data_IF_936851640297
#
_entry.id   IF_936851640297
#
_cell.length_a   1.000
_cell.length_b   1.000
_cell.length_c   1.000
_cell.angle_alpha   90.00
_cell.angle_beta   90.00
_cell.angle_gamma   90.00
#
_symmetry.space_group_name_H-M   'P 1'
#
loop_
_entity.id
_entity.type
_entity.pdbx_description
1 polymer ?
#
# COMPACT_ATOMS: atom_id res chain seq x y z
N UNK A 1 -18.17 0.84 -1.77
CA UNK A 1 -17.14 -0.21 -2.08
C UNK A 1 -16.31 0.49 -2.91
N UNK A 2 -15.28 0.23 -2.56
CA UNK A 2 -14.04 1.17 -3.67
C UNK A 2 -13.67 -0.26 -4.91
N UNK A 3 -13.99 0.18 -5.89
CA UNK A 3 -13.61 -0.44 -7.15
C UNK A 3 -12.51 -0.77 -7.32
N UNK A 4 -11.50 -1.65 -7.45
CA UNK A 4 -10.19 -2.05 -7.46
C UNK A 4 -9.88 -2.94 -8.05
N UNK A 5 -9.34 -2.58 -9.48
CA UNK A 5 -9.21 -3.49 -11.15
C UNK A 5 -7.90 -4.01 -10.90
N UNK A 6 -7.92 -5.12 -10.32
CA UNK A 6 -6.36 -5.76 -9.78
C UNK A 6 -6.34 -6.59 -11.14
N UNK A 7 -6.85 -6.47 -12.25
CA UNK A 7 -5.95 -6.89 -12.89
C UNK A 7 -5.07 -5.53 -14.28
N UNK A 8 -4.90 -4.51 -13.67
CA UNK A 8 -4.04 -3.40 -13.42
C UNK A 8 -2.94 -3.13 -12.81
N UNK A 9 -2.07 -2.25 -12.94
CA UNK A 9 -1.12 -2.04 -12.05
C UNK A 9 -1.54 -0.33 -12.39
N UNK A 10 -1.71 0.05 -10.83
CA UNK A 10 -2.13 1.47 -11.09
C UNK A 10 -1.08 2.69 -10.83
N UNK A 11 -1.14 4.06 -11.16
CA UNK A 11 -0.49 4.96 -11.13
C UNK A 11 -0.16 5.60 -10.29
N UNK A 12 0.32 6.49 -9.71
CA UNK A 12 0.82 6.94 -8.30
C UNK A 12 -0.28 7.81 -7.74
N UNK A 13 -1.37 8.07 -8.81
CA UNK A 13 -2.33 9.23 -8.04
C UNK A 13 -3.49 8.08 -8.08
N UNK A 14 -4.08 7.08 -8.61
CA UNK A 14 -4.40 6.17 -8.89
C UNK A 14 -4.72 5.12 -7.90
N UNK A 15 -3.39 4.94 -7.45
CA UNK A 15 -2.92 4.14 -5.84
C UNK A 15 -3.75 5.40 -4.57
N UNK A 16 -3.28 6.27 -4.53
CA UNK A 16 -3.35 7.08 -3.35
C UNK A 16 -5.09 7.56 -3.61
N UNK A 17 -5.79 7.53 -4.22
CA UNK A 17 -7.18 7.34 -4.47
C UNK A 17 -7.73 6.24 -4.08
N UNK A 18 -7.29 4.77 -4.53
CA UNK A 18 -7.38 3.90 -3.91
C UNK A 18 -7.76 3.42 -2.18
N UNK A 19 -6.61 4.12 -1.99
CA UNK A 19 -5.82 3.98 -0.26
C UNK A 19 -6.84 4.87 0.33
N UNK A 20 -7.11 6.17 -0.15
CA UNK A 20 -8.27 7.34 0.15
C UNK A 20 -9.46 6.75 0.81
N UNK A 21 -9.68 5.90 -0.47
CA UNK A 21 -10.84 5.20 -0.62
C UNK A 21 -11.52 4.60 0.37
N UNK A 22 -10.18 3.70 0.31
CA UNK A 22 -10.61 2.19 1.53
C UNK A 22 -10.27 2.61 2.69
N UNK A 23 -10.04 3.96 3.28
CA UNK A 23 -9.71 4.82 4.25
C UNK A 23 -11.04 5.55 5.24
N UNK A 24 -12.06 5.86 4.07
CA UNK A 24 -12.81 6.88 3.83
C UNK A 24 -13.61 5.55 4.26
N UNK A 25 -14.27 4.70 3.36
CA UNK A 25 -15.03 3.22 3.77
C UNK A 25 -15.07 2.58 4.68
N UNK A 26 -13.76 2.66 5.17
CA UNK A 26 -12.95 1.33 6.47
C UNK A 26 -12.75 2.15 7.73
N UNK A 27 -12.85 3.59 8.00
CA UNK A 27 -12.41 4.59 9.28
C UNK A 27 -12.06 3.66 10.62
N UNK A 28 -12.92 2.51 11.41
CA UNK A 28 -13.07 1.73 12.15
C UNK A 28 -11.74 1.02 11.88
N UNK A 29 -11.34 0.77 10.87
CA UNK A 29 -10.44 -0.51 10.62
C UNK A 29 -8.82 0.02 10.10
N UNK A 30 -8.99 1.43 9.45
CA UNK A 30 -7.80 1.90 8.85
C UNK A 30 -7.17 2.85 9.31
N UNK A 31 -5.88 3.12 9.33
CA UNK A 31 -5.40 5.12 9.34
C UNK A 31 -4.36 4.62 8.61
N UNK A 32 -4.74 6.00 7.43
CA UNK A 32 -3.62 6.32 6.04
C UNK A 32 -2.72 7.28 6.47
N UNK A 33 -1.38 7.70 6.43
CA UNK A 33 -0.90 8.45 6.86
C UNK A 33 1.01 8.23 5.36
N UNK A 34 1.26 9.53 5.55
CA UNK A 34 2.34 9.51 4.77
C UNK A 34 3.47 9.34 5.86
N UNK A 35 4.72 8.27 5.33
CA UNK A 35 5.94 7.88 6.53
C UNK A 35 7.33 9.02 5.79
N UNK A 36 7.17 9.78 4.56
CA UNK A 36 7.99 10.68 3.83
C UNK A 36 7.79 11.08 2.84
N UNK A 37 8.75 11.49 1.82
CA UNK A 37 8.44 11.58 0.99
C UNK A 37 9.66 11.21 -0.04
N UNK A 38 9.42 10.72 -1.71
CA UNK A 38 10.67 10.59 -2.36
C UNK A 38 11.25 12.28 -2.68
N UNK A 39 12.45 11.88 -3.77
CA UNK A 39 13.59 12.64 -4.21
C UNK A 39 12.06 13.50 -4.96
N UNK A 40 11.43 12.98 -6.47
CA UNK A 40 10.42 13.55 -6.91
C UNK A 40 9.16 14.47 -6.03
N UNK A 41 9.09 14.44 -4.41
CA UNK A 41 8.18 14.60 -3.89
C UNK A 41 7.14 14.07 -3.68
N UNK A 42 7.06 12.80 -4.19
CA UNK A 42 5.61 11.60 -3.69
C UNK A 42 5.65 11.13 -2.36
N UNK A 43 4.39 11.43 -2.21
CA UNK A 43 4.59 10.65 -0.31
C UNK A 43 4.50 9.26 -0.34
N UNK A 44 4.98 8.71 0.91
CA UNK A 44 5.02 7.32 1.40
C UNK A 44 4.27 6.86 1.84
N UNK A 45 3.11 6.75 1.10
CA UNK A 45 1.10 6.50 1.89
C UNK A 45 1.63 4.87 2.32
N UNK A 46 1.12 4.97 3.76
CA UNK A 46 1.27 3.80 4.57
C UNK A 46 0.15 3.80 5.24
N UNK A 47 -1.05 2.67 5.51
CA UNK A 47 -1.94 2.19 5.92
C UNK A 47 -1.82 1.13 6.93
N UNK A 48 -1.94 1.68 8.09
CA UNK A 48 -2.26 0.78 9.58
C UNK A 48 -3.49 0.32 9.40
N UNK A 49 -3.47 -1.22 9.23
CA UNK A 49 -4.98 -1.57 9.41
C UNK A 49 -4.85 -3.05 10.73
N UNK A 50 -6.36 -2.66 11.33
CA UNK A 50 -6.55 -3.21 12.53
C UNK A 50 -8.03 -2.72 12.81
N UNK A 51 -8.43 -4.05 14.21
CA UNK A 51 -9.92 -3.24 14.71
C UNK A 51 -9.40 -1.76 15.77
N UNK A 52 -9.52 -0.97 15.26
CA UNK A 52 -9.26 0.17 16.21
C UNK A 52 -10.27 0.13 17.60
N UNK A 53 -11.36 -0.45 17.75
CA UNK A 53 -12.09 -0.95 18.86
C UNK A 53 -11.58 -1.69 19.78
N UNK A 54 -11.12 -2.72 19.81
CA UNK A 54 -10.06 -3.25 20.40
C UNK A 54 -9.09 -3.34 21.09
N UNK A 55 -8.57 -1.92 20.49
CA UNK A 55 -6.93 -1.11 21.13
C UNK A 55 -6.29 0.25 19.77
N UNK A 56 -5.26 0.53 20.18
CA UNK A 56 -4.72 1.29 19.23
C UNK A 56 -3.53 0.29 18.18
N UNK A 57 -3.16 0.56 17.08
CA UNK A 57 -2.01 -0.69 16.67
C UNK A 57 -0.58 -0.66 17.13
N UNK A 58 -0.38 0.46 17.71
CA UNK A 58 1.22 0.81 18.51
C UNK A 58 1.28 -0.24 20.05
N UNK A 59 -0.51 -0.88 20.58
CA UNK A 59 -0.18 -1.75 21.65
C UNK A 59 -0.20 -3.27 21.46
N UNK A 60 -0.76 -3.21 19.73
CA UNK A 60 -0.66 -4.57 19.17
C UNK A 60 0.68 -5.27 18.64
N UNK A 61 0.68 -6.37 18.92
CA UNK A 61 1.62 -7.13 18.10
C UNK A 61 1.50 -6.53 16.04
N UNK A 62 2.83 -6.09 15.89
CA UNK A 62 2.54 -5.69 14.34
C UNK A 62 3.60 -6.49 13.33
N UNK A 63 2.87 -6.53 12.30
CA UNK A 63 3.28 -7.20 10.70
C UNK A 63 3.42 -6.11 10.00
N UNK A 64 5.04 -5.59 9.23
CA UNK A 64 5.06 -4.84 8.08
C UNK A 64 5.04 -5.75 6.70
N UNK A 65 4.13 -5.09 6.11
CA UNK A 65 4.25 -6.01 4.69
C UNK A 65 4.49 -4.41 3.91
N UNK A 66 5.80 -4.65 2.67
CA UNK A 66 5.52 -3.52 1.59
C UNK A 66 5.61 -4.21 -0.07
N UNK A 67 5.46 -3.41 -0.96
CA UNK A 67 5.66 -3.65 -1.92
C UNK A 67 6.69 -3.01 -3.14
N UNK A 68 6.74 -3.48 -4.21
CA UNK A 68 7.55 -2.55 -5.70
C UNK A 68 8.32 -1.62 -5.03
N UNK A 69 9.43 -2.36 -3.96
CA UNK A 69 11.05 -1.85 -3.47
C UNK A 69 11.76 -1.93 -5.44
N UNK A 70 11.70 -2.76 -5.58
CA UNK A 70 12.10 -2.63 -7.04
C UNK A 70 11.14 -2.15 -8.40
N UNK A 71 11.49 -0.94 -9.33
CA UNK A 71 10.18 -0.45 -10.00
C UNK A 71 10.01 -1.21 -10.59
N UNK A 72 10.35 -2.30 -11.10
CA UNK A 72 9.97 -2.89 -12.58
C UNK A 72 8.99 -4.29 -11.67
N UNK A 73 8.51 -4.24 -10.21
CA UNK A 73 8.03 -5.37 -9.80
C UNK A 73 6.66 -4.29 -9.21
N UNK A 74 5.54 -4.12 -10.20
CA UNK A 74 4.53 -3.36 -9.78
C UNK A 74 3.29 -3.86 -8.92
N UNK A 75 3.31 -5.31 -9.34
CA UNK A 75 2.94 -6.44 -9.10
C UNK A 75 2.78 -7.05 -7.04
N UNK A 76 4.02 -5.91 -6.79
CA UNK A 76 3.41 -6.12 -4.92
C UNK A 76 2.66 -5.21 -4.73
N UNK A 77 2.38 -3.98 -5.62
CA UNK A 77 1.76 -2.95 -4.92
C UNK A 77 0.21 -3.65 -4.92
N UNK A 78 -0.04 -4.07 -5.89
CA UNK A 78 -1.60 -4.89 -6.23
C UNK A 78 -1.95 -6.24 -4.84
N UNK A 79 -0.74 -6.53 -4.49
CA UNK A 79 -0.59 -7.58 -3.22
C UNK A 79 -0.66 -6.44 -2.13
N UNK A 80 0.21 -5.76 -2.01
CA UNK A 80 -0.39 -4.88 -0.52
C UNK A 80 -1.79 -4.41 -0.43
N UNK A 81 -2.19 -4.02 -1.98
CA UNK A 81 -3.79 -3.63 -1.61
C UNK A 81 -4.61 -4.34 -1.59
N UNK A 82 -4.55 -5.79 -2.20
CA UNK A 82 -5.29 -6.57 -2.11
C UNK A 82 -4.89 -7.43 -0.58
N UNK A 83 -3.79 -7.18 0.28
CA UNK A 83 -4.28 -7.63 1.54
C UNK A 83 -5.03 -6.56 2.25
N UNK A 84 -4.99 -5.42 2.27
CA UNK A 84 -6.01 -4.07 3.13
C UNK A 84 -7.08 -4.90 2.42
N UNK A 85 -7.63 -4.56 1.13
CA UNK A 85 -9.00 -5.00 0.97
C UNK A 85 -9.37 -6.38 2.03
N UNK A 86 -8.51 -7.25 1.27
CA UNK A 86 -9.08 -8.65 2.18
C UNK A 86 -9.36 -8.75 3.66
N UNK A 87 -8.59 -8.19 4.41
CA UNK A 87 -8.35 -7.74 5.91
C UNK A 87 -9.96 -6.66 6.33
N UNK A 88 -10.17 -5.68 5.60
CA UNK A 88 -11.46 -5.21 5.80
C UNK A 88 -12.27 -5.52 5.29
N UNK A 89 -12.68 -5.93 4.07
CA UNK A 89 -13.96 -6.82 3.40
C UNK A 89 -14.25 -7.76 4.46
N UNK A 90 -13.00 -9.05 4.71
CA UNK A 90 -13.84 -10.23 5.59
C UNK A 90 -13.73 -10.33 7.31
N UNK A 91 -13.56 -8.83 7.40
CA UNK A 91 -13.98 -9.17 8.82
C UNK A 91 -15.17 -9.27 9.38
N UNK A 92 -15.48 -10.54 10.28
CA UNK A 92 -16.48 -10.68 10.74
C UNK A 92 -16.82 -12.01 10.03
N UNK A 93 -16.21 -12.21 8.69
CA UNK A 93 -17.15 -13.02 8.05
C UNK A 93 -16.00 -14.63 7.73
N UNK A 94 -14.50 -14.12 8.31
CA UNK A 94 -13.54 -15.33 8.38
C UNK A 94 -13.17 -14.84 9.41
N UNK A 95 -13.24 -16.01 10.41
CA UNK A 95 -12.43 -16.11 11.73
C UNK A 95 -11.24 -15.89 11.95
N UNK A 96 -10.40 -16.29 11.11
CA UNK A 96 -8.48 -16.05 11.39
C UNK A 96 -8.52 -14.67 10.63
N UNK A 97 -9.06 -13.90 9.94
CA UNK A 97 -8.68 -12.44 9.36
C UNK A 97 -9.57 -11.53 11.30
N UNK A 98 -10.41 -11.73 11.38
CA UNK A 98 -11.26 -11.69 12.59
C UNK A 98 -10.55 -11.45 13.73
N UNK A 99 -9.46 -12.70 13.87
CA UNK A 99 -8.64 -12.58 14.97
C UNK A 99 -7.42 -11.89 14.85
N UNK A 100 -7.03 -12.06 13.70
CA UNK A 100 -5.56 -11.18 13.00
C UNK A 100 -6.36 -9.41 13.31
N UNK A 101 -7.39 -9.12 13.00
CA UNK A 101 -7.51 -7.55 13.11
C UNK A 101 -7.96 -7.18 14.41
N UNK A 102 -8.54 -8.53 15.16
CA UNK A 102 -8.55 -8.12 16.71
C UNK A 102 -7.15 -7.83 17.50
N UNK A 103 -6.60 -8.54 17.43
CA UNK A 103 -5.43 -8.68 17.78
C UNK A 103 -3.92 -8.12 17.22
N UNK A 104 -4.02 -8.18 16.64
CA UNK A 104 -2.75 -7.37 15.27
C UNK A 104 -2.89 -6.22 14.96
N UNK A 105 -1.69 -5.68 14.26
CA UNK A 105 -1.68 -4.60 13.60
C UNK A 105 -0.58 -5.51 11.90
N UNK A 106 -1.54 -4.55 10.70
CA UNK A 106 -0.74 -4.23 9.61
C UNK A 106 -0.60 -3.28 9.49
N UNK A 107 0.71 -3.01 9.07
CA UNK A 107 1.21 -1.67 8.70
C UNK A 107 1.49 -2.02 6.85
N UNK A 108 0.87 -1.38 6.02
CA UNK A 108 0.61 -1.58 4.78
C UNK A 108 1.55 -0.70 3.64
N UNK A 109 3.04 -0.87 2.97
CA UNK A 109 3.60 0.50 2.47
C UNK A 109 3.20 -0.19 1.45
N UNK A 110 2.29 -0.28 0.04
CA UNK A 110 1.93 -1.09 -0.86
C UNK A 110 3.19 -0.52 -2.23
N UNK A 111 3.91 0.40 -1.92
CA UNK A 111 4.55 1.15 -3.44
C UNK A 111 5.77 1.75 -2.34
N UNK A 112 6.68 0.92 -2.12
CA UNK A 112 8.30 1.55 -1.59
C UNK A 112 8.86 2.57 -2.45
N UNK A 113 9.24 1.89 -4.05
CA UNK A 113 9.55 2.97 -4.82
C UNK A 113 8.38 3.67 -5.53
N UNK A 114 8.06 4.70 -5.44
CA UNK A 114 6.53 5.89 -6.89
C UNK A 114 7.42 6.48 -7.48
N UNK A 115 8.30 6.51 -7.99
CA UNK A 115 9.27 7.47 -8.45
C UNK A 115 9.50 6.35 -9.62
N UNK A 116 10.46 5.44 -9.41
CA UNK A 116 10.86 4.19 -10.13
C UNK A 116 9.64 3.37 -10.79
N UNK A 117 8.47 3.26 -9.85
CA UNK A 117 7.04 2.85 -10.52
C UNK A 117 6.67 3.24 -11.85
N UNK A 118 6.77 5.13 -11.59
CA UNK A 118 6.20 5.74 -12.17
C UNK A 118 6.92 6.03 -14.10
N UNK A 119 8.20 5.65 -13.78
CA UNK A 119 9.47 5.68 -14.72
C UNK A 119 8.69 4.44 -15.53
N UNK A 120 8.61 2.99 -14.50
CA UNK A 120 8.62 2.12 -15.58
C UNK A 120 7.13 1.76 -16.05
N UNK A 121 6.45 2.30 -15.61
CA UNK A 121 5.02 2.23 -15.85
C UNK A 121 4.73 3.49 -17.33
N UNK A 122 5.52 4.14 -17.61
CA UNK A 122 5.10 5.26 -17.89
C UNK A 122 6.38 5.71 -19.64
N UNK A 123 7.74 4.78 -18.96
CA UNK A 123 8.41 5.19 -20.42
C UNK A 123 8.84 3.76 -20.71
N UNK A 124 9.86 3.96 -21.94
CA UNK A 124 10.16 2.40 -22.32
C UNK A 124 11.47 1.87 -21.54
N UNK A 125 11.91 2.64 -20.65
CA UNK A 125 13.32 2.16 -20.00
C UNK A 125 12.62 1.57 -18.78
N UNK A 126 13.81 0.75 -18.35
CA UNK A 126 13.45 -0.31 -17.07
C UNK A 126 14.69 0.04 -16.15
N UNK A 127 13.94 0.43 -15.26
CA UNK A 127 15.56 0.40 -13.92
C UNK A 127 14.55 -0.25 -12.50
N UNK A 128 15.54 -0.77 -12.02
CA UNK A 128 15.48 -1.64 -10.95
C UNK A 128 15.33 -1.45 -9.83
N UNK A 129 16.59 -0.30 -9.60
CA UNK A 129 16.06 0.35 -7.97
C UNK A 129 16.17 1.83 -8.61
N UNK A 130 15.58 2.64 -7.94
CA UNK A 130 16.17 4.33 -7.22
C UNK A 130 15.02 4.79 -8.20
N UNK A 131 14.62 6.04 -8.25
CA UNK A 131 13.36 6.95 -9.44
C UNK A 131 14.49 7.54 -10.15
N UNK A 132 15.77 7.91 -9.96
CA UNK A 132 16.78 8.92 -10.74
C UNK A 132 16.67 8.25 -11.69
N UNK A 133 16.62 8.57 -13.48
CA UNK A 133 17.79 7.94 -14.20
C UNK A 133 19.08 8.83 -14.13
N UNK A 134 19.82 7.50 -14.31
CA UNK A 134 21.74 7.51 -13.90
C UNK A 134 22.07 7.90 -15.90
N UNK A 135 22.51 8.93 -15.62
CA UNK A 135 23.06 9.93 -17.05
C UNK A 135 23.80 9.33 -17.78
N UNK A 136 24.99 8.19 -17.03
CA UNK A 136 25.80 7.46 -17.65
C UNK A 136 25.18 6.45 -18.67
N UNK A 137 23.81 6.06 -18.47
CA UNK A 137 23.32 4.83 -19.13
C UNK A 137 22.10 5.38 -20.03
N UNK A 138 21.78 6.97 -20.17
CA UNK A 138 21.23 7.69 -21.63
C UNK A 138 21.61 7.40 -22.71
#
# INVERSE_FOLDING_TARGET
MVDIDFGKYPRYDELVGILKGLHEEYPGFTKLYSIGKTLEGRDLWTMEVTNFETGPGEEKPGIWVDGNTHSSEPTGTNVCLKTIWHLVTEYGEDAMVTEIMDNRVVYVLPRVNPDGAEIFLTKPYHYTSGGVPNPDFA
#
